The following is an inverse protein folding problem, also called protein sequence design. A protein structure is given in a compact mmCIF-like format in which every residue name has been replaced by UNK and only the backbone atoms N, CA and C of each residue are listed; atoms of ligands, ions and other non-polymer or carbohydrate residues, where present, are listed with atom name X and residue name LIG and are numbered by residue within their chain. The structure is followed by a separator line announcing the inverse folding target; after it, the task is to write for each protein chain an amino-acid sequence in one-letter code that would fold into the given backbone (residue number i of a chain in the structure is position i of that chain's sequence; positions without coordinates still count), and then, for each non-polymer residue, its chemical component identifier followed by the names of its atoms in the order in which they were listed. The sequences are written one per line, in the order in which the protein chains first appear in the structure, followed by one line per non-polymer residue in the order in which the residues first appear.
data_IF_122869281710
#
_entry.id   IF_122869281710
#
_cell.length_a   1.000
_cell.length_b   1.000
_cell.length_c   1.000
_cell.angle_alpha   90.00
_cell.angle_beta   90.00
_cell.angle_gamma   90.00
#
_symmetry.space_group_name_H-M   'P 1'
#
loop_
_entity.id
_entity.type
_entity.pdbx_description
1 polymer ?
#
# COMPACT_ATOMS: atom_id res chain seq x y z
N UNK A 1 -12.33 -1.74 1.63
CA UNK A 1 -11.18 -2.12 2.58
C UNK A 1 -11.38 -1.26 3.66
N UNK A 2 -10.89 -1.42 4.68
CA UNK A 2 -11.74 -0.27 6.02
C UNK A 2 -10.90 0.75 6.00
N UNK A 3 -12.19 1.84 5.69
CA UNK A 3 -11.64 2.79 5.61
C UNK A 3 -10.53 3.98 6.82
N UNK A 4 -9.71 2.96 8.07
CA UNK A 4 -9.24 3.46 8.83
C UNK A 4 -7.99 2.96 8.54
N UNK A 5 -7.79 1.67 7.93
CA UNK A 5 -6.64 1.08 7.70
C UNK A 5 -6.48 2.16 6.28
N UNK A 6 -6.74 1.95 5.40
CA UNK A 6 -6.82 3.17 4.27
C UNK A 6 -6.08 4.73 4.88
N UNK A 7 -6.39 5.38 5.68
CA UNK A 7 -6.52 6.03 6.19
C UNK A 7 -4.58 6.69 7.00
N UNK A 8 -4.83 5.18 7.50
CA UNK A 8 -2.85 4.62 8.24
C UNK A 8 -2.26 4.68 7.44
N UNK A 9 -2.39 3.81 5.91
CA UNK A 9 -1.42 3.64 5.02
C UNK A 9 -0.89 4.68 5.06
N UNK A 10 -1.69 5.56 4.39
CA UNK A 10 -1.25 7.33 3.78
C UNK A 10 -0.48 7.92 5.05
N UNK A 11 -0.65 7.92 6.14
CA UNK A 11 -0.51 9.06 7.29
C UNK A 11 0.75 8.06 7.56
N UNK A 12 1.19 7.18 7.63
CA UNK A 12 2.81 6.11 7.44
C UNK A 12 3.47 6.15 6.50
N UNK A 13 2.93 6.16 5.10
CA UNK A 13 3.85 6.39 4.20
C UNK A 13 4.04 7.43 3.89
N UNK A 14 3.48 8.37 4.00
CA UNK A 14 3.79 10.24 3.82
C UNK A 14 4.04 10.91 4.79
N UNK A 15 4.51 10.39 6.00
CA UNK A 15 5.34 10.63 7.40
C UNK A 15 3.96 11.95 7.59
N UNK A 16 2.85 11.62 7.85
CA UNK A 16 1.91 12.54 8.88
C UNK A 16 1.15 13.36 7.33
N UNK A 17 0.73 12.49 6.44
CA UNK A 17 -0.31 12.58 5.66
C UNK A 17 -0.08 14.04 4.39
N UNK A 18 1.82 13.92 3.64
CA UNK A 18 1.76 15.27 2.82
C UNK A 18 1.96 14.38 1.54
N UNK A 19 1.10 15.64 1.33
CA UNK A 19 0.25 15.14 0.00
C UNK A 19 1.62 15.34 -1.25
N UNK A 20 2.83 15.76 -1.21
CA UNK A 20 3.74 16.06 -2.01
C UNK A 20 4.94 15.15 -1.78
N UNK A 21 4.76 14.47 -0.56
CA UNK A 21 6.23 13.56 -0.21
C UNK A 21 6.72 13.04 -1.22
N UNK A 22 8.34 13.04 -1.24
CA UNK A 22 8.78 12.43 -2.36
C UNK A 22 9.79 11.71 -1.39
N UNK A 23 10.04 10.11 -1.64
CA UNK A 23 11.21 9.42 -1.17
C UNK A 23 12.31 9.87 -1.18
N UNK A 24 13.62 9.36 -1.16
CA UNK A 24 15.11 8.56 -1.80
C UNK A 24 15.13 8.30 -3.19
N UNK A 25 14.22 7.33 -2.82
CA UNK A 25 13.75 6.08 -3.33
C UNK A 25 13.12 6.63 -5.12
N UNK A 26 12.51 7.84 -5.26
CA UNK A 26 11.49 8.02 -6.11
C UNK A 26 9.94 8.09 -5.51
N UNK A 27 9.43 7.45 -4.46
CA UNK A 27 8.18 6.97 -4.35
C UNK A 27 7.57 8.49 -4.05
N UNK A 28 5.81 8.88 -4.22
CA UNK A 28 5.66 9.70 -4.50
C UNK A 28 4.47 9.86 -3.92
N UNK A 29 3.53 10.88 -3.45
CA UNK A 29 2.08 11.15 -3.19
C UNK A 29 2.33 10.90 -1.46
N UNK A 30 0.71 10.69 -1.33
CA UNK A 30 0.07 10.58 -0.09
C UNK A 30 0.80 9.10 0.23
N UNK A 31 0.37 8.18 -1.08
CA UNK A 31 0.41 6.64 -0.76
C UNK A 31 2.08 6.26 -1.12
N UNK A 32 2.57 7.16 -1.23
CA UNK A 32 4.33 6.76 -1.86
C UNK A 32 4.58 5.60 -3.01
N UNK A 33 3.56 5.98 -4.09
CA UNK A 33 3.86 5.06 -5.04
C UNK A 33 5.60 5.41 -6.12
N UNK A 34 6.35 3.71 -6.10
CA UNK A 34 7.33 4.38 -7.48
C UNK A 34 6.00 4.21 -8.95
N UNK A 35 6.57 4.69 -9.95
CA UNK A 35 5.99 5.34 -10.97
C UNK A 35 5.93 4.11 -11.72
N UNK A 36 6.25 3.08 -11.67
CA UNK A 36 6.37 2.16 -12.26
C UNK A 36 5.21 1.07 -11.76
N UNK A 37 5.18 1.43 -10.77
CA UNK A 37 4.06 0.22 -10.17
C UNK A 37 2.66 1.56 -10.33
N UNK A 38 2.92 2.89 -10.14
CA UNK A 38 1.44 3.42 -10.28
C UNK A 38 0.96 3.72 -11.74
N UNK A 39 1.69 3.31 -12.73
CA UNK A 39 1.83 3.55 -14.40
C UNK A 39 0.42 2.14 -14.79
N UNK A 40 1.66 0.63 -14.28
CA UNK A 40 0.83 -0.62 -14.32
C UNK A 40 -0.37 -0.49 -13.87
N UNK A 41 -0.83 0.10 -12.47
CA UNK A 41 -2.33 0.02 -11.79
C UNK A 41 -2.82 1.03 -13.22
N UNK A 42 -2.44 2.13 -13.04
CA UNK A 42 -3.26 3.04 -13.97
C UNK A 42 -3.88 2.50 -15.43
N UNK A 43 -2.71 1.86 -15.98
CA UNK A 43 -3.07 1.26 -17.31
C UNK A 43 -3.78 -0.09 -17.37
N UNK A 44 -3.99 -0.86 -16.16
CA UNK A 44 -4.68 -1.73 -16.40
C UNK A 44 -6.52 -1.68 -16.02
N UNK A 45 -7.07 -2.57 -16.27
CA UNK A 45 -8.72 -2.50 -16.03
C UNK A 45 -8.59 -2.98 -15.03
N UNK A 46 -9.49 -2.44 -13.95
CA UNK A 46 -10.09 -2.09 -12.58
C UNK A 46 -11.42 -3.00 -12.49
N UNK A 47 -11.24 -4.64 -11.67
CA UNK A 47 -12.65 -4.65 -11.37
C UNK A 47 -13.67 -3.26 -10.65
N UNK A 48 -13.18 -2.60 -10.32
CA UNK A 48 -14.14 -1.26 -9.36
C UNK A 48 -14.17 -0.32 -10.54
N UNK A 49 -15.26 0.12 -11.26
CA UNK A 49 -15.24 1.00 -12.04
C UNK A 49 -14.96 2.47 -11.50
N UNK A 50 -14.79 3.10 -10.00
CA UNK A 50 -14.90 4.09 -9.08
C UNK A 50 -13.52 3.91 -8.65
N UNK A 51 -12.06 2.70 -9.10
CA UNK A 51 -11.01 3.45 -8.60
C UNK A 51 -10.17 2.72 -9.98
N UNK A 52 -11.07 3.06 -11.30
CA UNK A 52 -10.45 3.18 -13.02
C UNK A 52 -9.59 4.36 -12.68
N UNK A 53 -8.81 4.39 -12.67
CA UNK A 53 -7.91 5.57 -13.46
C UNK A 53 -7.31 5.58 -14.85
N UNK A 54 -7.46 7.18 -15.45
CA UNK A 54 -7.21 6.80 -16.88
C UNK A 54 -6.50 8.24 -16.89
N UNK A 55 -5.17 7.80 -18.15
CA UNK A 55 -4.67 8.94 -18.24
C UNK A 55 -3.57 9.21 -17.80
N UNK A 56 -2.98 8.33 -16.88
CA UNK A 56 -1.78 8.51 -16.40
C UNK A 56 -0.60 9.15 -16.52
N UNK A 57 -0.41 10.46 -15.34
CA UNK A 57 0.52 11.44 -15.61
C UNK A 57 1.29 11.02 -14.17
N UNK A 58 2.47 11.86 -13.77
CA UNK A 58 3.45 11.67 -12.72
C UNK A 58 2.27 12.42 -11.11
N UNK A 59 1.91 14.08 -12.02
CA UNK A 59 1.27 14.84 -11.12
C UNK A 59 0.04 13.88 -10.46
N UNK A 60 -0.65 12.85 -11.65
CA UNK A 60 -1.59 12.18 -10.50
C UNK A 60 -1.41 11.86 -9.23
N UNK A 61 0.19 11.14 -8.94
CA UNK A 61 0.38 11.25 -7.80
C UNK A 61 0.59 12.11 -6.49
N UNK A 62 0.56 13.24 -6.96
CA UNK A 62 0.19 14.51 -6.08
C UNK A 62 -0.94 15.05 -5.73
N UNK A 63 -1.96 14.31 -6.62
CA UNK A 63 -3.21 14.40 -6.72
C UNK A 63 -3.73 13.71 -5.11
N UNK A 64 -4.44 14.19 -4.78
CA UNK A 64 -4.93 13.19 -3.09
C UNK A 64 -5.63 12.34 -3.44
N UNK A 65 -6.82 12.46 -4.46
CA UNK A 65 -7.77 11.90 -5.01
C UNK A 65 -7.36 10.55 -5.75
N UNK A 66 -6.94 10.79 -7.17
CA UNK A 66 -6.23 10.00 -7.71
C UNK A 66 -4.94 9.40 -7.15
N UNK A 67 -4.26 9.59 -6.18
CA UNK A 67 -3.27 8.87 -5.27
C UNK A 67 -4.02 7.89 -4.45
N UNK A 68 -4.88 8.14 -3.64
CA UNK A 68 -5.89 7.79 -2.71
C UNK A 68 -6.34 6.33 -3.63
N UNK A 69 -7.08 6.44 -4.83
CA UNK A 69 -8.07 5.72 -5.51
C UNK A 69 -6.72 4.48 -6.12
N UNK A 70 -5.54 5.09 -6.34
CA UNK A 70 -4.22 3.80 -6.57
C UNK A 70 -4.51 3.15 -5.10
N UNK A 71 -3.98 3.82 -4.28
CA UNK A 71 -3.88 3.21 -2.89
C UNK A 71 -4.29 1.92 -2.74
N UNK A 72 -6.09 2.58 -2.69
CA UNK A 72 -7.04 1.95 -2.31
C UNK A 72 -6.66 0.51 -3.43
N UNK A 73 -7.02 0.80 -4.61
CA UNK A 73 -6.84 -0.22 -5.85
C UNK A 73 -5.86 -1.18 -5.44
N UNK A 74 -4.64 -1.26 -5.09
CA UNK A 74 -3.58 -1.43 -4.74
C UNK A 74 -3.49 -2.88 -3.60
N UNK A 75 -3.95 -1.87 -2.47
CA UNK A 75 -4.34 -2.81 -1.12
C UNK A 75 -5.11 -3.22 -1.44
N UNK A 76 -6.75 -3.65 -2.22
CA UNK A 76 -7.71 -4.81 -2.18
C UNK A 76 -6.78 -5.84 -3.40
N UNK A 77 -6.06 -5.36 -4.50
CA UNK A 77 -5.35 -6.22 -5.38
C UNK A 77 -4.60 -7.47 -4.10
N UNK A 78 -4.01 -6.69 -3.25
CA UNK A 78 -2.55 -7.89 -2.01
C UNK A 78 -4.27 -8.26 -0.85
N UNK A 79 -5.03 -7.57 -0.96
CA UNK A 79 -5.88 -8.16 0.20
C UNK A 79 -6.37 -9.61 -1.00
N UNK A 80 -6.67 -9.70 -1.98
CA UNK A 80 -7.44 -10.48 -2.52
C UNK A 80 -5.85 -11.50 -2.71
N UNK A 81 -4.59 -11.49 -3.05
CA UNK A 81 -3.50 -12.12 -3.57
C UNK A 81 -3.32 -12.67 -2.32
N UNK A 82 -3.23 -11.98 -0.85
CA UNK A 82 -3.01 -12.92 0.85
C UNK A 82 -4.40 -13.47 1.49
N UNK A 83 -5.37 -13.80 0.67
CA UNK A 83 -6.67 -14.17 1.31
C UNK A 83 -7.22 -13.45 2.08
N UNK A 84 -7.25 -12.09 2.34
CA UNK A 84 -7.50 -11.10 3.08
C UNK A 84 -6.70 -10.55 4.14
N UNK A 85 -5.86 -11.41 4.59
CA UNK A 85 -4.66 -11.63 5.70
C UNK A 85 -4.25 -10.07 5.60
N UNK A 86 -4.67 -8.66 6.81
CA UNK A 86 -4.26 -7.55 6.34
C UNK A 86 -3.01 -7.38 6.51
N UNK A 87 -2.15 -8.12 7.55
CA UNK A 87 -1.10 -8.23 7.92
C UNK A 87 0.13 -8.46 6.52
N UNK A 88 -0.57 -9.26 5.62
CA UNK A 88 0.42 -10.24 4.96
C UNK A 88 0.36 -8.69 3.65
N UNK A 89 -0.84 -8.04 3.52
CA UNK A 89 -0.94 -7.39 2.60
C UNK A 89 -0.29 -6.17 2.76
N UNK A 90 -0.20 -5.59 3.79
CA UNK A 90 0.70 -4.56 4.37
C UNK A 90 1.84 -4.32 4.37
N UNK A 91 2.77 -5.96 4.56
CA UNK A 91 3.36 -6.14 4.05
C UNK A 91 4.14 -6.24 2.48
N UNK A 92 3.28 -6.54 1.88
CA UNK A 92 3.09 -6.52 0.12
C UNK A 92 3.25 -5.60 -0.11
N UNK A 93 2.34 -4.10 0.45
CA UNK A 93 2.12 -2.82 0.02
C UNK A 93 3.68 -1.72 -0.13
N UNK A 94 4.77 -2.47 0.99
CA UNK A 94 5.34 -1.49 1.19
C UNK A 94 6.37 -2.39 0.66
N UNK A 95 6.76 -3.94 0.41
CA UNK A 95 7.87 -4.74 0.21
C UNK A 95 7.76 -5.00 -1.26
N UNK A 96 6.54 -5.13 -2.36
CA UNK A 96 5.92 -5.28 -3.40
C UNK A 96 5.35 -6.71 -3.31
N UNK A 97 4.35 -7.23 -4.06
CA UNK A 97 3.56 -8.63 -3.78
C UNK A 97 4.96 -9.73 -4.37
N UNK A 98 5.39 -9.82 -5.16
CA UNK A 98 6.40 -10.47 -5.20
C UNK A 98 7.58 -10.94 -4.17
N UNK A 99 8.09 -9.81 -3.52
CA UNK A 99 9.09 -10.15 -2.44
C UNK A 99 8.11 -10.91 -1.17
N UNK A 100 7.10 -9.97 -0.73
CA UNK A 100 6.38 -10.65 -0.38
C UNK A 100 5.44 -12.30 0.09
N UNK A 101 5.28 -12.62 -1.55
CA UNK A 101 5.02 -14.18 -1.15
C UNK A 101 6.48 -14.83 -1.11
N UNK A 102 7.48 -14.62 -1.39
CA UNK A 102 8.25 -15.07 -1.58
C UNK A 102 8.89 -15.28 0.25
N UNK A 103 8.79 -14.56 1.03
CA UNK A 103 9.20 -14.20 2.40
C UNK A 103 7.92 -15.39 2.78
N UNK A 104 6.90 -15.43 2.73
CA UNK A 104 5.77 -16.15 2.80
C UNK A 104 5.43 -17.87 2.45
N UNK A 105 6.25 -18.26 1.41
CA UNK A 105 6.18 -19.82 0.72
C UNK A 105 6.22 -20.59 1.83
N UNK A 106 6.49 -20.96 3.17
CA UNK A 106 6.59 -21.49 4.61
C UNK A 106 5.58 -21.30 5.20
N UNK A 107 4.61 -20.74 4.91
CA UNK A 107 3.33 -20.65 5.79
C UNK A 107 3.56 -19.80 7.04
N UNK A 108 4.77 -19.38 7.38
CA UNK A 108 5.01 -18.54 8.78
C UNK A 108 4.46 -16.90 8.73
N UNK A 109 3.57 -16.58 7.26
CA UNK A 109 2.95 -15.00 7.22
C UNK A 109 4.45 -14.08 7.85
N UNK A 110 3.69 -12.85 8.51
CA UNK A 110 4.64 -11.57 8.46
C UNK A 110 5.58 -12.49 10.07
N UNK A 111 5.78 -13.44 10.21
CA UNK A 111 6.15 -13.95 11.34
C UNK A 111 7.26 -14.74 10.91
N UNK A 112 7.48 -14.86 9.71
CA UNK A 112 8.94 -15.85 8.68
C UNK A 112 9.84 -14.87 9.44
N UNK A 113 11.05 -15.49 9.29
CA UNK A 113 12.34 -15.22 9.87
C UNK A 113 12.84 -14.22 8.40
N UNK A 114 12.10 -14.86 7.28
CA UNK A 114 12.61 -14.57 6.08
C UNK A 114 12.20 -12.59 5.96
N UNK A 115 11.15 -12.25 6.51
CA UNK A 115 10.64 -11.01 6.32
C UNK A 115 11.52 -10.20 7.37
N UNK A 116 11.98 -9.33 6.19
CA UNK A 116 13.10 -7.93 7.04
C UNK A 116 11.93 -7.25 8.11
N UNK A 117 12.82 -6.93 9.16
CA UNK A 117 12.42 -6.10 10.28
C UNK A 117 11.31 -4.69 10.02
N UNK A 118 11.85 -4.11 8.91
CA UNK A 118 11.56 -3.06 8.54
C UNK A 118 9.86 -3.01 7.65
N UNK A 119 9.72 -4.32 6.82
CA UNK A 119 8.26 -4.59 6.66
C UNK A 119 7.40 -5.16 7.42
N UNK A 120 8.04 -5.63 8.77
CA UNK A 120 7.33 -5.58 10.18
C UNK A 120 6.49 -4.37 10.92
N UNK A 121 7.26 -3.68 10.82
CA UNK A 121 7.20 -3.02 11.32
C UNK A 121 6.69 -1.44 11.00
N UNK A 122 6.73 -1.83 9.57
CA UNK A 122 5.54 -0.81 8.75
C UNK A 122 4.12 -1.31 8.91
N UNK A 123 3.71 -2.84 9.03
CA UNK A 123 2.33 -3.84 9.13
C UNK A 123 2.01 -2.92 10.42
N UNK A 124 3.33 -2.88 11.44
CA UNK A 124 2.99 -3.04 13.14
C UNK A 124 2.64 -1.57 13.23
N UNK A 125 2.61 -0.65 12.72
CA UNK A 125 2.87 1.07 12.70
C UNK A 125 1.40 1.38 12.08
N UNK A 126 1.01 0.57 10.79
CA UNK A 126 -0.18 1.00 10.56
C UNK A 126 -1.29 0.44 11.47
N UNK A 127 -1.29 -0.65 11.92
CA UNK A 127 -1.97 -1.75 12.73
C UNK A 127 -2.10 -0.84 14.29
N UNK A 128 -0.85 -0.15 15.14
CA UNK A 128 -1.19 -0.07 15.92
C UNK A 128 -1.88 1.59 15.68
N UNK A 129 -2.00 2.10 14.86
CA UNK A 129 -2.52 3.19 14.74
C UNK A 129 -4.07 2.81 15.10
N UNK A 130 -4.77 1.82 13.76
CA UNK A 130 -5.70 1.39 13.53
C UNK A 130 -6.42 0.90 14.95
N UNK A 131 -5.56 0.38 15.62
CA UNK A 131 -6.24 -0.09 16.93
C UNK A 131 -6.61 0.98 17.99
N UNK A 132 -5.87 2.13 17.71
CA UNK A 132 -5.72 3.12 18.88
C UNK A 132 -7.48 3.83 19.15
N UNK A 133 -7.69 4.02 17.63
CA UNK A 133 -9.09 4.28 17.50
C UNK A 133 -10.59 4.02 17.24
N UNK A 134 -10.07 2.38 17.41
CA UNK A 134 -11.41 1.56 17.70
C UNK A 134 -11.18 0.76 18.69
N UNK A 135 -10.99 0.95 20.38
CA UNK A 135 -10.96 0.83 21.53
C UNK A 135 -12.15 2.08 21.65
#
# INVERSE_FOLDING_TARGET
IDPYVSLFISVVESAGFNIRAKSSMGALGTEQFMTFTAKMLANSVSPWEYLQTNNYSVEMLYDLIESKKLGIRYMKLLLEEFDGRVEWALVGYNAGPYRANEYFKNGEGVFSKDVPEKYRAYSDKVLANYSRINQ
#
